data_IF_226729960718
#
_entry.id   IF_226729960718
#
_cell.length_a   1.000
_cell.length_b   1.000
_cell.length_c   1.000
_cell.angle_alpha   90.00
_cell.angle_beta   90.00
_cell.angle_gamma   90.00
#
_symmetry.space_group_name_H-M   'P 1'
#
loop_
_entity.id
_entity.type
_entity.pdbx_description
1 polymer ?
#
# COMPACT_ATOMS: atom_id res chain seq x y z
N UNK A 1 19.97 2.69 -4.82
CA UNK A 1 18.40 2.53 -4.31
C UNK A 1 18.66 1.92 -2.58
N UNK A 2 19.65 1.79 -2.22
CA UNK A 2 19.48 1.88 -0.90
C UNK A 2 19.73 3.36 -0.41
N UNK A 3 20.45 3.93 -1.14
CA UNK A 3 20.32 5.60 -0.72
C UNK A 3 19.03 6.17 -0.49
N UNK A 4 17.87 5.40 -1.03
CA UNK A 4 15.97 6.01 -0.99
C UNK A 4 15.73 5.33 -0.31
N UNK A 5 16.47 4.05 0.35
CA UNK A 5 15.43 3.60 1.45
C UNK A 5 15.20 4.17 2.83
N UNK A 6 16.30 4.98 2.90
CA UNK A 6 16.46 6.10 4.35
C UNK A 6 15.70 7.03 4.22
N UNK A 7 15.54 7.56 3.30
CA UNK A 7 15.09 9.30 3.21
C UNK A 7 13.41 8.71 3.45
N UNK A 8 12.60 7.52 2.77
CA UNK A 8 11.40 6.87 2.62
C UNK A 8 10.79 6.41 4.61
N UNK A 9 12.08 5.51 5.13
CA UNK A 9 11.92 4.98 6.63
C UNK A 9 11.81 6.19 7.23
N UNK A 10 12.77 7.29 7.06
CA UNK A 10 12.62 8.23 8.10
C UNK A 10 11.29 9.30 7.67
N UNK A 11 11.02 9.01 6.80
CA UNK A 11 9.17 9.77 6.81
C UNK A 11 8.02 8.79 7.02
N UNK A 12 8.33 7.39 6.89
CA UNK A 12 7.65 6.91 7.60
C UNK A 12 7.69 6.30 8.78
N UNK A 13 8.51 6.51 9.42
CA UNK A 13 8.84 6.19 11.10
C UNK A 13 8.10 8.01 11.72
N UNK A 14 8.51 8.86 10.62
CA UNK A 14 8.15 10.31 11.79
C UNK A 14 6.56 10.52 11.22
N UNK A 15 6.26 9.85 10.30
CA UNK A 15 4.58 10.62 9.91
C UNK A 15 4.12 9.20 11.18
N UNK A 16 4.31 8.02 11.16
CA UNK A 16 3.34 7.11 11.31
C UNK A 16 3.87 6.59 12.55
N UNK A 17 4.52 6.71 13.16
CA UNK A 17 5.11 6.71 14.36
C UNK A 17 5.81 5.12 14.50
N UNK A 18 6.17 4.62 13.34
CA UNK A 18 6.80 3.29 13.39
C UNK A 18 8.59 3.24 13.81
N UNK A 19 8.86 2.48 13.72
CA UNK A 19 10.42 2.35 14.83
C UNK A 19 11.02 2.32 13.21
N UNK A 20 12.36 2.93 13.85
CA UNK A 20 13.15 2.74 12.25
C UNK A 20 13.56 1.42 11.91
N UNK A 21 13.60 0.15 12.47
CA UNK A 21 14.11 -0.57 11.65
C UNK A 21 13.20 -1.28 10.53
N UNK A 22 12.10 -1.09 11.54
CA UNK A 22 10.40 -1.70 10.83
C UNK A 22 10.64 -0.63 9.45
N UNK A 23 10.23 0.61 9.37
CA UNK A 23 10.55 1.20 9.16
C UNK A 23 11.75 1.34 7.29
N UNK A 24 12.99 0.90 7.53
CA UNK A 24 13.95 1.01 6.40
C UNK A 24 13.29 -0.81 5.80
N UNK A 25 12.85 -2.13 6.40
CA UNK A 25 12.33 -3.54 6.29
C UNK A 25 11.08 -2.87 5.12
N UNK A 26 10.45 -2.56 5.38
CA UNK A 26 8.92 -2.00 5.01
C UNK A 26 9.37 -0.54 3.40
N UNK A 27 10.24 -0.02 4.03
CA UNK A 27 10.71 0.69 3.23
C UNK A 27 11.35 0.53 1.53
N UNK A 28 12.53 0.11 1.55
CA UNK A 28 13.20 -1.15 1.19
C UNK A 28 11.89 -1.83 -0.27
N UNK A 29 11.14 -3.08 0.47
CA UNK A 29 9.74 -3.61 0.21
C UNK A 29 8.90 -2.19 -0.67
N UNK A 30 8.34 -1.39 -0.37
CA UNK A 30 7.90 -0.38 -1.09
C UNK A 30 8.53 0.47 -2.12
N UNK A 31 9.81 0.43 -1.62
CA UNK A 31 10.65 1.31 -3.09
C UNK A 31 10.32 0.76 -4.52
N UNK A 32 10.43 -1.20 -3.87
CA UNK A 32 10.88 -1.95 -5.13
C UNK A 32 10.00 -2.48 -5.61
N UNK A 33 8.38 -2.15 -5.37
CA UNK A 33 7.27 -2.51 -5.51
C UNK A 33 6.66 -1.46 -6.09
N UNK A 34 6.98 0.13 -5.81
CA UNK A 34 6.52 1.39 -6.81
C UNK A 34 7.41 1.20 -7.76
N UNK A 35 8.40 0.61 -7.99
CA UNK A 35 9.42 0.89 -9.17
C UNK A 35 8.83 0.05 -9.98
N UNK A 36 8.66 -1.55 -9.55
CA UNK A 36 8.51 -2.18 -10.63
C UNK A 36 7.19 -2.38 -11.17
N UNK A 37 5.72 -1.57 -10.53
CA UNK A 37 4.38 -1.00 -11.12
C UNK A 37 4.39 0.61 -11.35
N UNK A 38 5.21 1.56 -11.35
CA UNK A 38 5.34 2.29 -11.83
C UNK A 38 4.29 3.46 -10.87
N UNK A 39 4.36 3.13 -9.95
CA UNK A 39 3.23 3.83 -8.47
C UNK A 39 4.15 4.83 -7.73
N UNK A 40 3.60 5.91 -7.34
CA UNK A 40 3.71 6.62 -6.77
C UNK A 40 3.94 6.26 -4.98
N UNK A 41 5.59 6.01 -5.04
CA UNK A 41 5.91 5.64 -3.51
C UNK A 41 4.79 6.00 -2.09
N UNK A 42 4.83 7.56 -2.11
CA UNK A 42 3.88 7.84 -0.59
C UNK A 42 2.99 7.07 -0.87
N UNK A 43 1.94 6.86 -2.25
CA UNK A 43 0.74 6.43 -2.44
C UNK A 43 0.49 4.71 -1.98
N UNK A 44 1.75 3.94 -2.36
CA UNK A 44 2.04 2.68 -1.80
C UNK A 44 1.96 2.75 0.08
N UNK A 45 2.65 3.53 0.22
CA UNK A 45 3.15 3.19 1.70
C UNK A 45 2.04 3.87 2.50
N UNK A 46 0.94 4.87 2.10
CA UNK A 46 -0.20 5.29 2.82
C UNK A 46 -1.58 4.53 2.91
N UNK A 47 -1.15 3.20 1.35
CA UNK A 47 -2.27 2.78 1.21
C UNK A 47 -2.00 1.23 1.94
N UNK A 48 -0.80 0.64 2.50
CA UNK A 48 -0.03 -0.05 2.86
C UNK A 48 -0.18 -0.13 4.94
N UNK A 49 -0.19 1.50 4.79
CA UNK A 49 -0.33 2.07 6.46
C UNK A 49 -1.72 2.14 6.61
N UNK A 50 -2.81 2.23 6.01
CA UNK A 50 -3.76 2.42 5.89
C UNK A 50 -4.69 0.72 6.11
N UNK A 51 -4.16 -0.25 5.13
CA UNK A 51 -4.39 -1.64 5.56
C UNK A 51 -4.24 -2.52 6.99
N UNK A 52 -2.64 -2.16 7.16
CA UNK A 52 -2.46 -3.29 8.25
C UNK A 52 -1.62 -1.85 9.52
N UNK A 53 -1.35 -0.58 9.22
CA UNK A 53 -0.68 -0.28 10.04
C UNK A 53 1.21 -0.36 9.99
N UNK A 54 1.73 -1.48 9.41
CA UNK A 54 2.98 -1.76 8.50
C UNK A 54 2.55 -2.91 9.74
N UNK A 55 1.54 -3.86 10.12
CA UNK A 55 1.91 -5.50 10.67
C UNK A 55 1.77 -5.98 9.63
N UNK A 56 3.03 -6.98 9.28
CA UNK A 56 3.24 -7.93 8.69
C UNK A 56 2.51 -9.25 8.65
N UNK A 57 1.70 -9.56 10.08
CA UNK A 57 0.93 -11.03 10.02
C UNK A 57 -0.17 -10.85 10.14
N UNK A 58 -1.24 -9.87 10.11
CA UNK A 58 -2.59 -9.30 10.60
C UNK A 58 -3.66 -10.06 9.45
N UNK A 59 -4.66 -10.25 9.79
CA UNK A 59 -5.81 -10.62 8.61
C UNK A 59 -7.30 -10.61 9.34
N UNK A 60 -7.73 -10.34 8.01
CA UNK A 60 -9.41 -9.29 8.09
C UNK A 60 -10.18 -10.73 8.17
N UNK A 61 -11.48 -10.55 8.77
CA UNK A 61 -12.72 -10.96 8.99
C UNK A 61 -13.51 -11.96 7.52
N UNK A 62 -12.91 -11.05 6.29
CA UNK A 62 -13.28 -11.58 4.95
C UNK A 62 -11.98 -12.34 4.35
N UNK A 63 -11.08 -12.53 5.06
CA UNK A 63 -9.48 -13.12 4.31
C UNK A 63 -8.09 -12.29 4.10
N UNK A 64 -8.42 -11.59 4.09
CA UNK A 64 -7.33 -10.39 3.51
C UNK A 64 -6.21 -11.19 4.65
N UNK A 65 -5.25 -10.86 4.36
CA UNK A 65 -4.24 -11.04 4.74
C UNK A 65 -2.72 -10.06 4.58
N UNK A 66 -1.91 -9.99 5.44
CA UNK A 66 -0.68 -9.43 5.21
C UNK A 66 -0.95 -7.94 4.86
N UNK A 67 0.50 -7.32 4.97
CA UNK A 67 0.56 -5.92 4.82
C UNK A 67 -0.26 -5.06 4.17
N UNK A 68 -0.49 -5.42 2.73
CA UNK A 68 -1.44 -5.04 1.80
C UNK A 68 -2.66 -5.59 1.71
N UNK A 69 -2.89 -6.31 2.87
CA UNK A 69 -4.25 -7.03 2.93
C UNK A 69 -4.80 -7.83 1.65
N UNK A 70 -4.11 -8.22 1.14
CA UNK A 70 -4.38 -9.16 -0.44
C UNK A 70 -5.21 -10.48 0.37
N UNK A 71 -6.29 -10.66 -0.10
CA UNK A 71 -7.28 -11.93 -0.50
C UNK A 71 -6.57 -13.03 -1.01
N UNK A 72 -6.18 -14.17 -0.60
CA UNK A 72 -5.18 -15.23 -1.35
C UNK A 72 -6.72 -15.66 -2.31
N UNK A 73 -7.63 -15.98 -2.02
CA UNK A 73 -8.89 -16.54 -2.87
C UNK A 73 -8.86 -15.50 -4.12
N UNK A 74 -8.75 -14.72 -4.17
CA UNK A 74 -8.89 -13.69 -5.60
C UNK A 74 -7.76 -13.59 -6.22
N UNK A 75 -7.13 -13.24 -5.25
CA UNK A 75 -5.49 -13.09 -6.14
C UNK A 75 -4.01 -13.68 -6.57
N UNK A 76 -4.34 -14.80 -5.57
CA UNK A 76 -3.58 -15.83 -5.34
C UNK A 76 -2.61 -16.04 -6.67
N UNK A 77 -3.68 -16.31 -7.68
CA UNK A 77 -3.34 -16.68 -9.15
C UNK A 77 -2.92 -15.62 -10.00
N UNK A 78 -3.53 -14.37 -10.42
CA UNK A 78 -3.24 -12.80 -10.42
C UNK A 78 -1.76 -12.57 -10.30
N UNK A 79 -1.36 -12.69 -9.00
CA UNK A 79 0.23 -12.60 -8.62
C UNK A 79 0.84 -13.78 -8.80
N UNK A 80 1.03 -14.82 -9.66
CA UNK A 80 1.42 -15.78 -10.17
C UNK A 80 2.13 -17.11 -9.26
N UNK A 81 1.00 -16.86 -8.04
CA UNK A 81 1.27 -17.95 -7.19
C UNK A 81 2.12 -17.67 -5.71
N UNK A 82 2.25 -16.33 -5.58
CA UNK A 82 3.38 -15.86 -4.57
C UNK A 82 2.91 -16.18 -3.57
N UNK A 83 3.57 -16.44 -1.99
CA UNK A 83 3.68 -16.55 -0.58
C UNK A 83 2.49 -15.42 -0.02
N UNK A 84 1.08 -15.10 -0.18
CA UNK A 84 0.59 -13.89 0.30
C UNK A 84 0.82 -13.96 1.64
N UNK A 85 1.29 -15.09 2.58
CA UNK A 85 1.98 -15.01 4.04
C UNK A 85 2.89 -14.40 4.58
N UNK A 86 4.24 -14.25 3.38
CA UNK A 86 5.24 -13.19 2.95
C UNK A 86 4.96 -11.84 3.14
N UNK A 87 5.49 -11.53 4.22
CA UNK A 87 4.98 -10.04 4.02
C UNK A 87 5.83 -9.14 2.78
N UNK A 88 7.07 -9.47 2.34
CA UNK A 88 7.42 -8.72 1.21
C UNK A 88 6.68 -8.59 -0.02
N UNK A 89 6.32 -10.45 -0.62
CA UNK A 89 5.59 -10.84 -1.53
C UNK A 89 4.34 -10.18 -1.72
N UNK A 90 3.64 -10.11 -0.18
CA UNK A 90 1.95 -9.99 -0.18
C UNK A 90 2.18 -8.00 -0.26
N UNK A 91 3.37 -7.49 -0.42
CA UNK A 91 3.55 -5.95 -1.06
C UNK A 91 3.42 -6.18 -2.27
N UNK A 92 4.39 -6.94 -2.78
CA UNK A 92 4.53 -6.64 -4.21
C UNK A 92 3.14 -7.27 -5.07
N UNK A 93 2.46 -8.21 -4.28
CA UNK A 93 1.20 -8.60 -4.98
C UNK A 93 0.42 -7.18 -4.85
N UNK A 94 -0.16 -6.99 -3.85
CA UNK A 94 -0.85 -5.62 -3.41
C UNK A 94 -0.26 -4.60 -4.72
N UNK A 95 0.48 -4.28 -5.07
CA UNK A 95 1.12 -3.18 -5.97
C UNK A 95 0.61 -3.75 -7.19
N UNK A 96 0.87 -4.76 -7.72
CA UNK A 96 0.48 -5.45 -9.16
C UNK A 96 -0.78 -5.33 -8.78
N UNK A 97 -2.42 -5.38 -7.76
CA UNK A 97 -3.25 -5.15 -7.88
C UNK A 97 -3.57 -4.17 -7.84
N UNK A 98 -3.09 -3.09 -7.42
CA UNK A 98 -3.22 -1.24 -7.37
C UNK A 98 -2.82 -0.91 -8.75
N UNK A 99 -1.68 -1.04 -9.07
CA UNK A 99 -1.73 -1.16 -10.92
C UNK A 99 -2.29 -1.79 -11.47
N UNK A 100 -3.38 -2.83 -11.49
CA UNK A 100 -4.12 -3.23 -12.49
C UNK A 100 -5.16 -2.30 -12.54
N UNK A 101 -5.85 -2.37 -11.46
CA UNK A 101 -6.91 -1.43 -10.85
C UNK A 101 -6.68 -0.05 -11.30
N UNK A 102 -5.22 0.90 -11.66
CA UNK A 102 -5.29 2.13 -11.93
C UNK A 102 -5.80 1.92 -13.63
N UNK A 103 -5.03 1.07 -14.42
CA UNK A 103 -5.59 0.44 -15.58
C UNK A 103 -7.03 0.44 -15.99
N UNK A 104 -7.70 -0.27 -15.32
CA UNK A 104 -8.62 -0.58 -15.58
C UNK A 104 -9.76 0.84 -14.94
N UNK A 105 -9.51 1.55 -14.34
CA UNK A 105 -9.71 2.87 -14.08
C UNK A 105 -9.17 3.83 -14.72
N UNK A 106 -9.21 3.84 -16.37
CA UNK A 106 -8.28 4.93 -16.94
C UNK A 106 -7.50 5.51 -16.75
N UNK A 107 -6.29 5.13 -15.97
CA UNK A 107 -5.21 6.28 -15.03
C UNK A 107 -6.09 6.88 -14.08
N UNK A 108 -6.71 6.61 -12.97
CA UNK A 108 -7.42 7.13 -12.27
C UNK A 108 -7.46 6.82 -10.64
N UNK A 109 -6.10 7.36 -9.91
CA UNK A 109 -6.04 6.48 -8.50
C UNK A 109 -7.21 6.75 -7.52
N UNK A 110 -8.18 7.46 -7.72
CA UNK A 110 -9.32 7.69 -6.39
C UNK A 110 -10.29 6.50 -7.23
N UNK A 111 -10.40 6.20 -8.59
CA UNK A 111 -10.91 4.83 -9.10
C UNK A 111 -10.06 3.85 -8.56
N UNK A 112 -9.07 3.94 -8.76
CA UNK A 112 -7.91 2.59 -8.30
C UNK A 112 -8.19 1.84 -6.76
N UNK A 113 -8.15 3.43 -5.85
CA UNK A 113 -8.13 3.05 -4.23
C UNK A 113 -9.63 2.37 -4.03
N UNK A 114 -10.77 2.91 -4.63
CA UNK A 114 -12.02 2.83 -4.12
C UNK A 114 -12.04 1.46 -5.04
N UNK A 115 -11.86 0.66 -5.78
CA UNK A 115 -11.79 -0.92 -6.37
C UNK A 115 -10.95 -1.29 -5.38
N UNK A 116 -9.72 -0.92 -5.23
CA UNK A 116 -8.40 -2.01 -3.75
C UNK A 116 -9.70 -2.00 -2.76
N UNK A 117 -10.50 -1.01 -2.17
CA UNK A 117 -11.16 -1.34 -1.18
C UNK A 117 -12.43 -2.17 -1.12
N UNK A 118 -13.49 -1.87 -2.08
CA UNK A 118 -14.59 -2.49 -2.35
C UNK A 118 -15.00 -2.96 -3.44
N UNK A 119 -13.52 -3.34 -4.42
CA UNK A 119 -13.81 -4.10 -5.80
C UNK A 119 -14.30 -3.03 -6.79
N UNK A 120 -13.94 -3.33 -8.34
CA UNK A 120 -14.25 -2.68 -9.22
C UNK A 120 -16.11 -2.26 -9.34
N UNK A 121 -16.63 -3.79 -8.94
CA UNK A 121 -17.88 -3.09 -9.06
C UNK A 121 -18.95 -3.28 -7.41
N UNK A 122 -17.70 -2.97 -7.03
CA UNK A 122 -18.63 -2.38 -5.63
C UNK A 122 -19.39 -1.49 -5.41
N UNK A 123 -20.36 -1.67 -4.71
CA UNK A 123 -21.55 -0.47 -4.39
C UNK A 123 -21.66 0.63 -3.44
N UNK A 124 -20.50 -0.11 -2.33
CA UNK A 124 -20.78 0.85 -1.30
C UNK A 124 -19.83 1.81 -0.88
N UNK A 125 -20.75 3.45 -1.66
CA UNK A 125 -19.40 4.11 -1.85
C UNK A 125 -19.20 4.94 -0.62
N UNK A 126 -19.87 5.18 0.35
CA UNK A 126 -19.74 5.50 1.97
C UNK A 126 -18.28 4.68 2.39
N UNK A 127 -17.85 3.66 2.29
CA UNK A 127 -17.13 3.11 2.48
C UNK A 127 -16.02 3.39 1.29
N UNK A 128 -16.14 3.58 0.05
CA UNK A 128 -14.95 3.88 -0.35
C UNK A 128 -14.44 4.93 0.02
N UNK A 129 -15.33 6.00 -0.30
CA UNK A 129 -15.02 7.52 0.24
C UNK A 129 -14.49 7.90 1.69
N UNK A 130 -14.88 6.56 2.24
CA UNK A 130 -14.26 6.95 3.80
C UNK A 130 -12.39 6.47 3.48
N UNK A 131 -12.38 5.17 2.60
CA UNK A 131 -10.74 4.80 2.32
C UNK A 131 -10.06 5.95 1.78
N UNK A 132 -10.68 6.49 0.87
CA UNK A 132 -10.11 7.61 -0.11
C UNK A 132 -9.70 8.46 0.93
N UNK A 133 -10.28 9.25 2.14
CA UNK A 133 -10.07 10.53 2.79
C UNK A 133 -8.27 10.02 3.99
N UNK A 134 -8.87 8.42 4.47
CA UNK A 134 -7.56 7.96 5.23
C UNK A 134 -6.59 7.39 4.25
N UNK A 135 -6.46 7.18 3.37
CA UNK A 135 -5.18 7.45 2.27
C UNK A 135 -4.63 8.56 1.91
N UNK A 136 -5.43 9.49 1.16
CA UNK A 136 -5.28 10.63 1.00
C UNK A 136 -4.10 11.91 2.46
N UNK A 137 -5.30 11.42 3.65
CA UNK A 137 -4.23 11.94 5.14
C UNK A 137 -3.39 11.07 5.05
N UNK A 138 -2.95 10.27 5.08
CA UNK A 138 -1.90 9.31 5.26
C UNK A 138 -0.74 10.22 4.21
N UNK A 139 -1.32 10.19 2.80
CA UNK A 139 -0.39 10.94 1.66
C UNK A 139 0.05 11.89 2.36
N UNK A 140 -0.87 12.91 2.86
CA UNK A 140 -0.24 14.43 3.54
C UNK A 140 0.62 14.26 4.36
N UNK A 141 0.32 13.32 5.12
CA UNK A 141 1.19 13.22 6.71
C UNK A 141 3.03 12.80 5.90
N UNK A 142 3.04 12.09 4.88
CA UNK A 142 4.28 11.79 3.94
C UNK A 142 5.21 12.40 3.99
N UNK A 143 3.85 13.27 2.66
CA UNK A 143 4.54 14.45 2.07
C UNK A 143 5.10 15.97 3.06
N UNK A 144 4.37 16.18 3.80
CA UNK A 144 4.47 16.97 5.03
C UNK A 144 6.10 17.13 5.58
N UNK A 145 6.32 15.66 5.78
CA UNK A 145 8.11 15.34 6.36
C UNK A 145 8.45 15.05 5.15
N UNK A 146 8.49 14.68 4.33
CA UNK A 146 9.42 15.18 3.50
C UNK A 146 10.19 16.24 3.05
N UNK A 147 8.97 17.50 2.49
CA UNK A 147 8.89 18.77 3.07
C UNK A 147 9.40 19.37 3.87
N UNK A 148 9.75 19.15 5.17
CA UNK A 148 10.42 19.09 6.25
C UNK A 148 11.76 19.07 6.39
N UNK A 149 12.21 17.62 5.88
CA UNK A 149 13.34 17.04 5.96
C UNK A 149 14.41 17.92 5.18
N UNK A 150 13.97 19.29 4.31
CA UNK A 150 15.13 19.87 3.11
C UNK A 150 15.31 21.15 4.30
#
# INVERSE_FOLDING_TARGET
FEQEVFPLANQISTAFGIDQEKAMEFGGWILEASDRQKLPTELLASLIFTESSFRKHVSSSVGAIGPAQVRPDLWSDFCGGADLYDPEQNIYCGAQILRHFYERCEDNFDCALSAYNVGLNGTNKFAANRYLRKVDLHVRRLTAVSFRGH
#
